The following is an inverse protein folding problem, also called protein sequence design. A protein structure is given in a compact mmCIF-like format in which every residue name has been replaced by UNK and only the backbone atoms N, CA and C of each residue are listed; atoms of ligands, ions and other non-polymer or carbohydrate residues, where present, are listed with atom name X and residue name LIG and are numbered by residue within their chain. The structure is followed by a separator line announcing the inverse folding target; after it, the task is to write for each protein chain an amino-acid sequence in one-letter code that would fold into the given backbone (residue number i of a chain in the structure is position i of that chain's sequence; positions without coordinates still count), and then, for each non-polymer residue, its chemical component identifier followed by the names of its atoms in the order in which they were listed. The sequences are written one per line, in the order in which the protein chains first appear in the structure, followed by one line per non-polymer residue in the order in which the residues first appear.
data_IF_761816956095
#
_entry.id   IF_761816956095
#
_cell.length_a   1.000
_cell.length_b   1.000
_cell.length_c   1.000
_cell.angle_alpha   90.00
_cell.angle_beta   90.00
_cell.angle_gamma   90.00
#
_symmetry.space_group_name_H-M   'P 1'
#
loop_
_entity.id
_entity.type
_entity.pdbx_description
1 polymer ?
#
# COMPACT_ATOMS: atom_id res chain seq x y z
N UNK A 1 -19.01 -12.71 8.15
CA UNK A 1 -18.91 -13.32 9.66
C UNK A 1 -17.70 -13.32 10.34
N UNK A 2 -16.61 -13.38 9.28
CA UNK A 2 -15.13 -13.49 9.76
C UNK A 2 -14.28 -11.83 10.29
N UNK A 3 -14.79 -10.65 9.68
CA UNK A 3 -14.39 -9.51 10.05
C UNK A 3 -14.88 -9.46 11.44
N UNK A 4 -16.32 -9.82 11.62
CA UNK A 4 -16.78 -8.66 13.38
C UNK A 4 -16.03 -9.77 14.05
N UNK A 5 -15.97 -11.74 13.85
CA UNK A 5 -14.73 -12.28 15.02
C UNK A 5 -13.96 -11.39 15.04
N UNK A 6 -12.94 -11.68 13.90
CA UNK A 6 -11.85 -11.30 14.45
C UNK A 6 -11.58 -9.52 15.13
N UNK A 7 -12.59 -8.58 14.54
CA UNK A 7 -12.82 -7.61 15.42
C UNK A 7 -13.02 -7.40 17.19
N UNK A 8 -13.75 -8.45 17.34
CA UNK A 8 -14.29 -8.39 18.65
C UNK A 8 -13.07 -9.21 19.38
N UNK A 9 -12.24 -10.27 18.76
CA UNK A 9 -11.03 -10.91 19.31
C UNK A 9 -9.78 -10.06 19.39
N UNK A 10 -9.53 -9.03 18.23
CA UNK A 10 -8.65 -7.80 18.10
C UNK A 10 -8.79 -6.70 19.70
N UNK A 11 -10.08 -6.25 19.76
CA UNK A 11 -10.31 -5.76 20.46
C UNK A 11 -10.12 -6.10 22.17
N UNK A 12 -10.56 -7.13 22.36
CA UNK A 12 -10.37 -8.22 23.76
C UNK A 12 -8.83 -8.30 23.65
N UNK A 13 -8.21 -8.34 22.62
CA UNK A 13 -6.57 -8.42 23.20
C UNK A 13 -5.71 -7.16 23.43
N UNK A 14 -6.06 -6.11 22.51
CA UNK A 14 -5.65 -4.84 23.00
C UNK A 14 -6.43 -4.53 24.54
N UNK A 15 -7.40 -4.94 24.99
CA UNK A 15 -8.00 -4.75 26.12
C UNK A 15 -6.95 -5.71 27.17
N UNK A 16 -7.15 -6.24 27.30
CA UNK A 16 -6.58 -7.43 28.03
C UNK A 16 -4.38 -7.32 28.25
N UNK A 17 -3.99 -7.41 27.34
CA UNK A 17 -2.57 -7.36 27.31
C UNK A 17 -2.06 -5.95 26.41
N UNK A 18 -2.87 -4.94 26.04
CA UNK A 18 -2.24 -3.50 25.54
C UNK A 18 -2.96 -2.38 26.23
N UNK A 19 -3.89 -3.14 27.48
CA UNK A 19 -4.28 -1.36 27.95
C UNK A 19 -5.18 -0.19 27.31
N UNK A 20 -5.55 -1.04 26.17
CA UNK A 20 -6.38 -0.25 25.38
C UNK A 20 -5.92 0.73 24.45
N UNK A 21 -4.72 0.35 24.75
CA UNK A 21 -3.81 1.07 23.39
C UNK A 21 -3.34 0.03 22.43
N UNK A 22 -3.23 0.87 21.17
CA UNK A 22 -2.56 0.47 19.75
C UNK A 22 -1.19 -0.21 19.72
N UNK A 23 -0.47 -1.17 19.88
CA UNK A 23 1.25 -1.39 19.89
C UNK A 23 1.74 -0.33 19.11
N UNK A 24 2.82 0.43 19.18
CA UNK A 24 3.56 0.78 18.50
C UNK A 24 4.77 -0.19 17.77
N UNK A 25 4.90 -1.60 17.57
CA UNK A 25 5.19 -2.37 17.24
C UNK A 25 4.58 -3.30 15.74
N UNK A 26 5.72 -3.36 15.15
CA UNK A 26 4.90 -3.69 13.54
C UNK A 26 4.54 -5.23 13.89
N UNK A 27 5.81 -5.99 14.12
CA UNK A 27 5.53 -7.34 14.72
C UNK A 27 4.59 -7.56 15.76
N UNK A 28 4.08 -6.89 16.72
CA UNK A 28 2.81 -6.90 17.52
C UNK A 28 1.53 -6.89 16.85
N UNK A 29 1.51 -5.76 15.92
CA UNK A 29 0.73 -5.71 14.76
C UNK A 29 0.05 -7.01 14.10
N UNK A 30 1.24 -7.67 13.45
CA UNK A 30 0.56 -8.47 13.39
C UNK A 30 0.32 -10.04 13.61
N UNK A 31 0.18 -10.20 15.11
CA UNK A 31 -0.71 -10.81 15.95
C UNK A 31 -1.70 -10.78 15.74
N UNK A 32 -2.23 -8.93 15.97
CA UNK A 32 -3.56 -9.10 16.23
C UNK A 32 -4.66 -9.81 15.36
N UNK A 33 -5.24 -10.33 15.46
CA UNK A 33 -6.55 -10.98 14.56
C UNK A 33 -6.98 -10.03 13.84
N UNK A 34 -7.52 -10.38 12.16
CA UNK A 34 -7.78 -9.78 11.03
C UNK A 34 -6.66 -8.35 10.67
N UNK A 35 -5.19 -8.50 11.65
CA UNK A 35 -4.37 -6.91 10.93
C UNK A 35 -3.22 -8.26 9.90
N UNK A 36 -3.36 -7.71 9.19
CA UNK A 36 -2.22 -8.43 8.40
C UNK A 36 -1.11 -7.57 8.15
N UNK A 37 -0.33 -8.03 6.68
CA UNK A 37 1.05 -6.54 6.63
C UNK A 37 0.31 -5.36 6.51
N UNK A 38 -0.43 -5.06 5.00
CA UNK A 38 -1.31 -3.86 4.37
C UNK A 38 -1.15 -3.09 5.96
N UNK A 39 -2.39 -3.95 6.76
CA UNK A 39 -3.13 -3.06 7.28
C UNK A 39 -2.22 -2.61 8.78
N UNK A 40 -0.79 -3.62 9.21
CA UNK A 40 0.36 -2.95 9.61
C UNK A 40 0.93 -1.63 9.66
N UNK A 41 1.23 -2.14 8.09
CA UNK A 41 2.01 -0.59 7.70
C UNK A 41 1.32 0.54 7.35
N UNK A 42 -0.27 0.29 7.11
CA UNK A 42 -1.25 1.52 7.09
C UNK A 42 -0.94 2.30 8.87
N UNK A 43 -1.25 1.29 9.82
CA UNK A 43 -1.13 2.17 11.32
C UNK A 43 0.25 2.55 11.29
N UNK A 44 1.37 1.68 10.91
CA UNK A 44 2.86 2.45 11.31
C UNK A 44 3.54 3.80 10.53
N UNK A 45 2.58 3.70 9.61
CA UNK A 45 2.39 4.85 8.89
C UNK A 45 1.75 6.07 9.54
N UNK A 46 0.64 6.09 9.62
CA UNK A 46 -0.58 6.72 9.13
C UNK A 46 -0.77 7.56 10.99
N UNK A 47 -0.66 6.75 11.56
CA UNK A 47 -1.02 6.91 13.42
C UNK A 47 0.39 7.17 13.89
N UNK A 48 1.77 6.23 13.67
CA UNK A 48 2.15 6.17 14.36
C UNK A 48 3.64 7.42 14.06
N UNK A 49 3.41 7.48 11.90
CA UNK A 49 4.35 8.67 11.73
C UNK A 49 5.44 7.62 10.74
N UNK A 50 5.98 6.00 10.96
CA UNK A 50 6.71 5.26 11.02
C UNK A 50 7.45 5.16 9.66
N UNK A 51 8.18 5.04 9.12
CA UNK A 51 8.17 4.27 7.71
C UNK A 51 7.72 3.24 7.29
N UNK A 52 6.88 3.57 6.39
CA UNK A 52 5.84 1.87 5.92
C UNK A 52 5.41 2.18 4.52
N UNK A 53 5.46 1.09 3.88
CA UNK A 53 5.21 0.94 2.28
C UNK A 53 3.52 0.11 2.23
N UNK A 54 2.52 0.64 1.76
CA UNK A 54 1.63 -0.26 2.00
C UNK A 54 1.19 -0.09 0.21
N UNK A 55 1.61 -1.85 0.41
CA UNK A 55 1.18 -2.25 -0.66
C UNK A 55 -0.42 -2.84 -1.10
N UNK A 56 -0.94 -1.57 -1.76
CA UNK A 56 -2.51 -2.22 -2.37
C UNK A 56 -2.62 -2.39 -3.33
N UNK A 57 -3.83 -2.42 -3.84
CA UNK A 57 -4.46 -2.97 -5.37
C UNK A 57 -3.47 -1.25 -6.20
N UNK A 58 -3.66 -0.25 -5.98
CA UNK A 58 -3.40 0.86 -6.42
C UNK A 58 -1.50 1.24 -6.59
N UNK A 59 -0.94 0.88 -5.69
CA UNK A 59 0.53 0.36 -5.33
C UNK A 59 0.59 -0.66 -6.21
N UNK A 60 0.27 -1.23 -6.34
CA UNK A 60 0.52 -2.81 -7.30
C UNK A 60 0.60 -2.72 -8.66
N UNK A 61 -0.86 -2.38 -8.98
CA UNK A 61 -1.01 -1.62 -10.35
C UNK A 61 -0.01 -0.67 -10.78
N UNK A 62 0.15 0.52 -10.05
CA UNK A 62 0.67 1.54 -10.52
C UNK A 62 2.21 1.68 -11.06
N UNK A 63 2.90 0.99 -9.72
CA UNK A 63 4.20 0.26 -10.05
C UNK A 63 4.88 -0.80 -10.64
N UNK A 64 3.96 -1.70 -11.23
CA UNK A 64 4.34 -2.30 -12.32
C UNK A 64 4.40 -1.61 -13.54
N UNK A 65 2.94 -0.62 -13.78
CA UNK A 65 3.03 0.33 -15.07
C UNK A 65 4.11 0.96 -15.10
N UNK A 66 4.25 1.97 -13.99
CA UNK A 66 5.34 2.81 -14.25
C UNK A 66 6.58 1.94 -14.71
N UNK A 67 6.97 0.79 -13.93
CA UNK A 67 8.35 0.08 -14.37
C UNK A 67 8.89 -0.29 -13.17
N UNK A 68 8.78 0.31 -11.73
CA UNK A 68 9.00 0.29 -11.00
C UNK A 68 9.57 -1.08 -10.47
N UNK A 69 8.31 -1.72 -10.82
CA UNK A 69 8.64 -3.53 -10.77
C UNK A 69 8.37 -4.19 -11.62
N UNK A 70 8.77 -5.84 -11.88
CA UNK A 70 8.53 -6.25 -13.10
C UNK A 70 7.51 -7.64 -12.80
N UNK A 71 6.28 -7.37 -13.55
CA UNK A 71 4.92 -7.91 -13.44
C UNK A 71 4.85 -8.90 -11.94
N UNK A 72 4.89 -8.21 -10.67
CA UNK A 72 5.01 -8.59 -9.77
C UNK A 72 3.93 -8.13 -9.21
N UNK A 73 2.97 -9.13 -8.94
CA UNK A 73 1.44 -8.95 -7.65
C UNK A 73 1.43 -9.52 -6.21
N UNK A 74 2.35 -9.90 -5.88
CA UNK A 74 2.85 -10.27 -4.98
C UNK A 74 2.75 -9.30 -3.77
N UNK A 75 2.09 -8.70 -3.28
CA UNK A 75 2.37 -7.96 -1.97
C UNK A 75 3.69 -7.49 -1.50
N UNK A 76 4.01 -8.87 -0.88
CA UNK A 76 5.14 -8.60 0.22
C UNK A 76 6.50 -8.49 -1.01
N UNK A 77 6.91 -9.09 -1.69
CA UNK A 77 7.54 -8.80 -2.93
C UNK A 77 7.84 -7.32 -3.79
N UNK A 78 6.34 -7.02 -3.64
CA UNK A 78 6.73 -5.65 -4.13
C UNK A 78 7.42 -4.56 -3.04
N UNK A 79 6.29 -4.79 -1.87
CA UNK A 79 6.60 -4.15 -1.13
C UNK A 79 8.17 -4.43 -0.76
N UNK A 80 8.69 -5.71 -0.44
CA UNK A 80 10.27 -5.93 -0.57
C UNK A 80 11.05 -4.97 -1.73
N UNK A 81 10.75 -4.36 -2.86
CA UNK A 81 11.25 -4.46 -4.02
C UNK A 81 11.59 -2.99 -3.97
N UNK A 82 9.75 -2.37 -3.25
CA UNK A 82 9.92 -0.65 -3.18
C UNK A 82 10.64 -0.12 -1.87
N UNK A 83 11.28 -1.22 -0.93
CA UNK A 83 11.81 -0.62 0.19
C UNK A 83 13.81 -0.64 -0.38
N UNK A 84 13.63 -1.34 -1.67
CA UNK A 84 15.24 -0.81 -2.15
C UNK A 84 15.44 0.70 -2.92
N UNK A 85 14.29 1.17 -3.36
CA UNK A 85 14.65 2.05 -4.30
C UNK A 85 13.99 3.78 -3.43
N UNK A 86 12.73 3.29 -2.96
CA UNK A 86 12.22 4.42 -1.73
C UNK A 86 12.76 4.61 -0.75
N UNK A 87 13.19 6.02 -0.35
CA UNK A 87 13.88 6.18 0.99
C UNK A 87 13.03 5.67 2.24
N UNK A 88 13.09 5.50 3.54
CA UNK A 88 12.51 5.34 4.28
C UNK A 88 11.22 6.35 4.79
N UNK A 89 11.76 7.64 4.88
CA UNK A 89 10.80 8.59 4.99
C UNK A 89 9.69 8.71 4.32
N UNK A 90 10.28 8.75 2.85
CA UNK A 90 9.09 8.89 2.00
C UNK A 90 8.15 8.02 1.34
N UNK A 91 8.47 6.57 2.45
CA UNK A 91 7.80 5.33 1.81
C UNK A 91 5.75 5.60 1.82
N UNK A 92 5.77 5.91 2.75
CA UNK A 92 3.83 6.67 3.84
C UNK A 92 3.53 7.71 2.63
N UNK A 93 4.01 8.60 1.87
CA UNK A 93 3.59 9.75 0.93
C UNK A 93 3.55 8.97 -0.38
N UNK A 94 4.56 8.25 -0.88
CA UNK A 94 4.38 7.59 -1.85
C UNK A 94 3.56 6.68 -1.90
N UNK A 95 3.39 6.30 -1.10
CA UNK A 95 1.93 5.06 -1.04
C UNK A 95 0.69 5.92 -1.43
N UNK A 96 0.20 6.45 -0.59
CA UNK A 96 -0.70 7.74 -1.02
C UNK A 96 -0.86 8.36 -1.68
N UNK A 97 0.19 9.38 -2.38
CA UNK A 97 0.18 9.80 -3.98
C UNK A 97 0.14 8.61 -5.06
N UNK A 98 0.62 7.47 -4.75
CA UNK A 98 0.17 6.56 -5.93
C UNK A 98 -1.71 5.97 -5.91
N UNK A 99 -2.15 6.03 -4.33
CA UNK A 99 -3.40 5.96 -4.37
C UNK A 99 -4.20 7.32 -5.06
N UNK A 100 -3.94 8.33 -4.85
CA UNK A 100 -4.63 9.60 -5.76
C UNK A 100 -4.47 9.77 -7.04
N UNK A 101 -3.44 8.99 -7.41
CA UNK A 101 -2.44 9.23 -8.96
C UNK A 101 -3.62 7.96 -9.96
N UNK A 102 -3.69 6.86 -9.12
CA UNK A 102 -4.44 5.53 -9.22
C UNK A 102 -6.02 5.73 -9.57
N UNK A 103 -6.55 6.78 -8.45
CA UNK A 103 -8.28 6.68 -8.36
C UNK A 103 -8.41 8.18 -9.62
N UNK A 104 -7.37 9.14 -9.88
CA UNK A 104 -7.53 10.16 -10.44
C UNK A 104 -7.09 10.28 -11.87
N UNK A 105 -6.03 9.52 -12.26
CA UNK A 105 -5.79 9.37 -13.50
C UNK A 105 -5.08 8.07 -13.99
N UNK A 106 -4.21 7.14 -13.30
CA UNK A 106 -4.31 5.79 -13.66
C UNK A 106 -4.88 4.90 -13.35
N UNK A 107 -6.15 5.03 -13.86
CA UNK A 107 -7.66 4.03 -13.42
C UNK A 107 -7.68 2.39 -13.96
N UNK A 108 -8.03 2.12 -12.86
CA UNK A 108 -7.93 0.23 -13.70
C UNK A 108 -9.35 -0.05 -14.31
N UNK A 109 -10.31 0.19 -14.10
CA UNK A 109 -11.07 -0.05 -14.59
C UNK A 109 -12.01 0.61 -16.26
N UNK A 110 -11.21 1.78 -16.76
CA UNK A 110 -11.02 2.42 -17.83
C UNK A 110 -9.29 2.87 -18.17
N UNK A 111 -9.78 3.22 -19.15
CA UNK A 111 -8.78 3.82 -20.00
C UNK A 111 -8.09 5.02 -19.10
N UNK A 112 -6.60 4.60 -18.62
CA UNK A 112 -5.88 5.64 -18.07
C UNK A 112 -5.74 7.24 -19.07
N UNK A 113 -5.83 8.31 -17.83
CA UNK A 113 -5.45 9.38 -18.85
C UNK A 113 -3.86 9.69 -19.30
N UNK A 114 -3.10 9.23 -20.27
CA UNK A 114 -1.90 9.24 -19.75
C UNK A 114 -1.57 10.57 -20.62
N UNK A 115 -2.61 11.10 -21.09
CA UNK A 115 -2.19 12.39 -21.76
C UNK A 115 -2.03 13.80 -21.04
N UNK A 116 -2.85 13.53 -19.18
CA UNK A 116 -2.96 14.19 -18.08
C UNK A 116 -1.90 13.59 -17.34
N UNK A 117 -1.17 12.69 -17.38
CA UNK A 117 -0.35 12.19 -16.60
C UNK A 117 1.27 12.58 -16.09
N UNK A 118 1.53 13.19 -14.63
CA UNK A 118 3.21 13.82 -14.82
C UNK A 118 4.08 12.57 -15.20
N UNK A 119 3.73 11.50 -15.26
CA UNK A 119 4.73 10.31 -14.97
C UNK A 119 5.07 9.65 -16.74
N UNK A 120 4.28 10.35 -17.21
CA UNK A 120 3.77 9.88 -19.02
C UNK A 120 5.14 9.82 -19.53
N UNK A 121 6.19 11.00 -19.54
CA UNK A 121 7.66 10.67 -19.81
C UNK A 121 8.42 9.29 -19.88
N UNK A 122 8.46 8.63 -18.84
CA UNK A 122 9.25 7.65 -17.79
C UNK A 122 8.11 7.02 -17.59
N UNK A 123 6.69 6.36 -17.57
CA UNK A 123 5.90 5.56 -18.01
C UNK A 123 5.97 4.85 -18.60
N UNK A 124 6.72 2.94 -18.15
CA UNK A 124 6.91 1.63 -19.18
C UNK A 124 5.85 1.70 -20.01
N UNK A 125 4.71 1.75 -19.13
CA UNK A 125 3.15 1.28 -20.00
C UNK A 125 2.75 2.09 -21.21
N UNK A 126 3.04 3.20 -20.80
CA UNK A 126 2.87 4.03 -22.06
C UNK A 126 2.11 4.03 -23.37
N UNK A 127 3.54 3.41 -23.87
CA UNK A 127 2.98 2.89 -25.36
C UNK A 127 2.20 1.94 -25.31
N UNK A 128 1.91 1.38 -24.29
CA UNK A 128 0.41 0.05 -24.39
C UNK A 128 -1.30 0.74 -25.02
N UNK A 129 -1.23 1.90 -23.99
CA UNK A 129 -2.18 2.66 -24.03
C UNK A 129 -2.09 3.92 -24.85
N UNK A 130 -1.42 4.05 -25.73
CA UNK A 130 -1.07 4.95 -26.72
C UNK A 130 -1.71 4.89 -27.99
N UNK A 131 -1.49 3.38 -28.27
CA UNK A 131 -1.94 2.57 -29.49
C UNK A 131 -3.71 2.17 -29.30
N UNK A 132 -4.53 2.69 -28.33
CA UNK A 132 -5.56 2.02 -28.10
C UNK A 132 -6.55 3.37 -28.45
#
# INVERSE_FOLDING_TARGET
KSKARDISACMRILHEQYHDKVPEDFNALLKLPGVGRKSANLIMGDVFGKPAIVTDTHCIRLCNRIGLVDNCKDPAKVEKALWKIIPPEEGNGFCHRLVDHGRAVCTARTKPYCDKCCLADICRARKEFANE
#
